data_IF_208119534267
#
_entry.id   IF_208119534267
#
_cell.length_a   1.000
_cell.length_b   1.000
_cell.length_c   1.000
_cell.angle_alpha   90.00
_cell.angle_beta   90.00
_cell.angle_gamma   90.00
#
_symmetry.space_group_name_H-M   'P 1'
#
loop_
_entity.id
_entity.type
_entity.pdbx_description
1 polymer ?
#
# COMPACT_ATOMS: atom_id res chain seq x y z
N UNK A 1 27.47 -11.99 12.33
CA UNK A 1 27.16 -11.64 10.63
C UNK A 1 25.74 -12.18 10.63
N UNK A 2 25.00 -11.44 10.53
CA UNK A 2 23.36 -11.66 10.25
C UNK A 2 23.12 -11.52 8.94
N UNK A 3 22.58 -13.04 8.74
CA UNK A 3 22.07 -13.18 7.01
C UNK A 3 21.25 -12.10 6.43
N UNK A 4 21.50 -11.54 5.49
CA UNK A 4 20.19 -10.34 5.13
C UNK A 4 19.09 -10.93 4.59
N UNK A 5 17.78 -10.78 4.94
CA UNK A 5 16.92 -11.52 4.67
C UNK A 5 16.39 -11.03 2.93
N UNK A 6 16.15 -12.52 2.60
CA UNK A 6 15.85 -12.14 0.76
C UNK A 6 14.41 -11.16 1.01
N UNK A 7 14.54 -10.93 -0.13
CA UNK A 7 12.97 -9.90 -0.37
C UNK A 7 12.24 -10.49 -0.17
N UNK A 8 11.79 -11.46 -0.03
CA UNK A 8 10.79 -12.41 -0.52
C UNK A 8 10.20 -13.00 1.48
N UNK A 9 11.75 -12.52 2.35
CA UNK A 9 11.24 -12.93 3.79
C UNK A 9 10.90 -11.57 4.55
N UNK A 10 11.20 -10.32 3.55
CA UNK A 10 11.34 -8.78 4.22
C UNK A 10 9.44 -8.98 3.92
N UNK A 11 9.17 -9.02 2.55
CA UNK A 11 7.33 -9.13 2.55
C UNK A 11 6.67 -10.10 3.34
N UNK A 12 7.40 -11.26 3.52
CA UNK A 12 6.74 -12.38 4.39
C UNK A 12 6.44 -11.88 5.85
N UNK A 13 7.62 -11.34 7.02
CA UNK A 13 7.46 -10.59 7.58
C UNK A 13 6.41 -9.41 7.60
N UNK A 14 5.95 -8.93 6.82
CA UNK A 14 4.90 -7.74 6.61
C UNK A 14 3.64 -8.39 6.88
N UNK A 15 3.91 -9.53 6.17
CA UNK A 15 2.25 -10.00 5.29
C UNK A 15 2.77 -11.73 5.54
N UNK A 16 2.65 -12.49 6.25
CA UNK A 16 2.88 -13.77 7.10
C UNK A 16 2.18 -15.08 6.32
N UNK A 17 1.10 -14.25 5.57
CA UNK A 17 -0.39 -15.27 5.09
C UNK A 17 0.43 -15.34 3.28
N UNK A 18 1.53 -14.49 2.99
CA UNK A 18 1.65 -14.03 0.98
C UNK A 18 2.44 -15.17 0.57
N UNK A 19 2.09 -15.70 -0.16
CA UNK A 19 3.05 -16.88 -1.19
C UNK A 19 4.05 -15.89 -2.09
N UNK A 20 5.66 -16.23 -2.50
CA UNK A 20 6.41 -15.88 -2.97
C UNK A 20 6.61 -16.31 -4.56
N UNK A 21 6.05 -15.54 -5.95
CA UNK A 21 6.48 -14.20 -5.49
C UNK A 21 5.35 -13.61 -5.50
N UNK A 22 5.31 -12.70 -4.67
CA UNK A 22 4.21 -12.01 -4.00
C UNK A 22 3.26 -11.02 -5.37
N UNK A 23 1.81 -11.39 -5.29
CA UNK A 23 0.90 -11.09 -6.20
C UNK A 23 -0.23 -9.98 -5.75
N UNK A 24 -0.17 -8.87 -6.06
CA UNK A 24 -1.21 -8.00 -5.34
C UNK A 24 -2.21 -7.51 -6.50
N UNK A 25 -3.05 -7.27 -5.94
CA UNK A 25 -4.54 -6.51 -6.80
C UNK A 25 -4.19 -5.05 -6.53
N UNK A 26 -4.44 -3.84 -7.70
CA UNK A 26 -4.43 -2.70 -7.53
C UNK A 26 -5.57 -2.66 -6.61
N UNK A 27 -5.04 -0.88 -6.06
CA UNK A 27 -6.66 -0.42 -5.34
C UNK A 27 -7.22 0.36 -6.76
N UNK A 28 -8.31 -0.46 -7.79
CA UNK A 28 -8.71 0.18 -8.70
C UNK A 28 -9.91 0.81 -8.42
N UNK A 29 -9.86 1.83 -8.07
CA UNK A 29 -11.69 2.47 -7.84
C UNK A 29 -12.70 2.02 -8.46
N UNK A 30 -13.85 1.91 -7.79
CA UNK A 30 -15.35 0.91 -8.27
C UNK A 30 -15.01 -0.24 -8.58
N UNK A 31 -13.82 -1.12 -8.68
CA UNK A 31 -13.78 -1.97 -8.93
C UNK A 31 -12.90 -3.35 -8.08
N UNK A 32 -12.12 -2.78 -7.12
CA UNK A 32 -11.88 -3.48 -6.43
C UNK A 32 -12.18 -3.61 -4.94
N UNK A 33 -13.14 -3.96 -4.71
CA UNK A 33 -14.23 -4.24 -3.63
C UNK A 33 -14.01 -5.28 -3.07
N UNK A 34 -14.51 -5.32 -1.04
CA UNK A 34 -14.23 -6.69 -0.69
C UNK A 34 -14.03 -7.87 -1.28
N UNK A 35 -15.21 -8.47 -2.28
CA UNK A 35 -14.62 -9.60 -3.20
C UNK A 35 -13.60 -10.31 -3.99
N UNK A 36 -13.25 -9.03 -4.28
CA UNK A 36 -11.77 -9.19 -5.29
C UNK A 36 -10.59 -8.83 -3.90
N UNK A 37 -10.69 -8.17 -3.20
CA UNK A 37 -9.33 -8.22 -1.88
C UNK A 37 -9.48 -9.06 -1.04
N UNK A 38 -10.84 -9.57 -0.81
CA UNK A 38 -10.65 -10.92 -0.42
C UNK A 38 -9.81 -12.03 -0.87
N UNK A 39 -10.47 -12.22 -2.37
CA UNK A 39 -10.39 -13.68 -2.55
C UNK A 39 -8.62 -13.42 -3.00
N UNK A 40 -8.18 -12.65 -3.65
CA UNK A 40 -7.00 -12.49 -3.48
C UNK A 40 -5.98 -12.87 -2.31
N UNK A 41 -6.11 -12.53 -1.07
CA UNK A 41 -5.97 -12.35 0.16
C UNK A 41 -6.12 -14.12 0.32
N UNK A 42 -6.96 -14.57 0.49
CA UNK A 42 -7.33 -15.70 0.72
C UNK A 42 -6.45 -16.99 -0.33
N UNK A 43 -6.43 -16.54 -1.46
CA UNK A 43 -5.05 -16.92 -2.61
C UNK A 43 -3.67 -16.97 -2.54
N UNK A 44 -3.37 -16.31 -1.25
CA UNK A 44 -1.87 -15.94 -0.90
C UNK A 44 -1.26 -14.92 -1.64
N UNK A 45 -2.06 -14.10 -1.98
CA UNK A 45 -1.83 -12.87 -2.64
C UNK A 45 -1.86 -11.26 -1.85
N UNK A 46 -1.88 -10.34 -2.44
CA UNK A 46 -2.21 -9.37 -1.08
C UNK A 46 -3.00 -8.18 -2.13
N UNK A 47 -4.72 -8.23 -1.44
CA UNK A 47 -5.64 -7.32 -2.49
C UNK A 47 -5.87 -6.19 -1.88
N UNK A 48 -6.15 -5.40 -2.29
CA UNK A 48 -6.52 -3.84 -1.93
C UNK A 48 -7.74 -3.10 -2.21
N UNK A 49 -8.73 -2.49 -1.65
CA UNK A 49 -9.70 -2.11 -1.55
C UNK A 49 -9.60 -0.25 -2.43
N UNK A 50 -9.94 -0.22 -3.49
CA UNK A 50 -10.30 1.33 -4.20
C UNK A 50 -10.90 2.13 -3.84
N UNK A 51 -10.75 2.89 -3.00
CA UNK A 51 -11.10 3.53 -1.99
C UNK A 51 -11.21 4.97 -2.55
N UNK A 52 -10.14 5.79 -3.35
CA UNK A 52 -9.40 6.99 -4.34
C UNK A 52 -10.13 8.26 -3.43
N UNK A 53 -10.25 9.03 -3.91
CA UNK A 53 -11.04 10.11 -3.17
C UNK A 53 -11.96 10.15 -2.34
N UNK A 54 -13.14 9.01 -2.82
CA UNK A 54 -14.01 9.09 -1.92
C UNK A 54 -14.28 8.33 -0.58
N UNK A 55 -13.20 9.16 0.58
CA UNK A 55 -13.39 8.71 1.88
C UNK A 55 -14.50 7.46 2.34
N UNK A 56 -15.64 8.33 2.06
CA UNK A 56 -17.45 7.66 2.42
C UNK A 56 -17.43 6.37 3.04
N UNK A 57 -16.57 6.06 1.42
CA UNK A 57 -16.78 4.26 1.08
C UNK A 57 -15.76 3.48 2.17
N UNK A 58 -14.66 4.25 2.51
CA UNK A 58 -13.71 3.28 3.80
C UNK A 58 -14.68 2.27 4.72
N UNK A 59 -15.29 2.81 5.73
CA UNK A 59 -15.92 2.36 6.45
C UNK A 59 -16.76 1.35 6.22
N UNK A 60 -18.03 1.43 5.16
CA UNK A 60 -18.92 0.37 4.81
C UNK A 60 -17.94 -0.75 4.00
N UNK A 61 -16.86 -0.34 3.14
CA UNK A 61 -16.51 -1.79 2.64
C UNK A 61 -15.23 -2.31 3.93
N UNK A 62 -14.46 -1.86 4.84
CA UNK A 62 -13.87 -2.37 5.88
C UNK A 62 -15.09 -3.18 6.52
N UNK A 63 -15.87 -2.71 7.13
CA UNK A 63 -17.00 -3.28 7.53
C UNK A 63 -17.41 -4.68 6.78
N UNK A 64 -18.03 -4.83 5.44
CA UNK A 64 -18.12 -5.38 4.52
C UNK A 64 -16.87 -6.61 4.53
N UNK A 65 -16.01 -6.41 4.44
CA UNK A 65 -14.77 -7.30 3.97
C UNK A 65 -14.39 -7.73 5.46
N UNK A 66 -14.41 -7.47 6.48
CA UNK A 66 -14.60 -7.82 7.91
C UNK A 66 -15.61 -9.19 7.74
N UNK A 67 -16.65 -8.59 7.91
CA UNK A 67 -17.61 -9.60 7.56
C UNK A 67 -17.65 -10.53 6.62
N UNK A 68 -16.64 -10.85 5.75
CA UNK A 68 -16.19 -12.12 4.33
C UNK A 68 -15.64 -12.32 5.62
N UNK A 69 -14.51 -12.31 6.20
CA UNK A 69 -13.29 -12.64 6.50
C UNK A 69 -13.31 -13.36 7.86
N UNK A 70 -14.63 -13.29 8.86
CA UNK A 70 -15.19 -13.79 9.58
C UNK A 70 -15.69 -15.14 9.34
N UNK A 71 -16.27 -14.87 7.84
CA UNK A 71 -16.20 -16.57 7.57
C UNK A 71 -15.61 -17.07 7.25
N UNK A 72 -14.42 -16.49 6.62
CA UNK A 72 -13.59 -17.22 5.84
C UNK A 72 -12.52 -16.51 6.13
N UNK A 73 -11.40 -16.94 7.17
CA UNK A 73 -10.35 -16.59 7.22
C UNK A 73 -9.12 -16.82 6.64
N UNK A 74 -8.41 -15.44 6.57
CA UNK A 74 -6.94 -15.66 6.03
C UNK A 74 -5.87 -16.18 7.31
N UNK A 75 -5.20 -17.46 6.98
CA UNK A 75 -4.42 -18.44 7.92
C UNK A 75 -2.99 -17.65 7.98
N UNK A 76 -2.81 -17.45 9.13
CA UNK A 76 -1.53 -16.35 9.64
C UNK A 76 -1.74 -14.76 9.38
N UNK A 77 -2.88 -14.35 9.07
CA UNK A 77 -2.91 -12.94 9.98
C UNK A 77 -3.15 -12.49 11.18
N UNK A 78 -2.24 -11.70 11.02
CA UNK A 78 -1.64 -11.32 12.54
C UNK A 78 -3.01 -10.35 12.99
N UNK A 79 -3.17 -11.11 14.77
CA UNK A 79 -3.61 -10.29 15.60
C UNK A 79 -4.26 -8.97 15.07
N UNK A 80 -5.15 -8.23 15.32
CA UNK A 80 -5.99 -6.31 14.68
C UNK A 80 -5.92 -6.15 13.52
N UNK A 81 -5.14 -7.27 12.57
CA UNK A 81 -4.78 -6.69 11.35
C UNK A 81 -5.79 -7.75 10.00
N UNK A 82 -6.72 -6.32 9.66
CA UNK A 82 -7.34 -6.81 8.31
C UNK A 82 -6.52 -7.36 7.44
N UNK A 83 -6.73 -8.17 6.53
CA UNK A 83 -5.53 -9.25 5.82
C UNK A 83 -6.11 -8.73 4.36
N UNK A 84 -6.61 -6.99 4.22
CA UNK A 84 -6.52 -6.77 3.09
C UNK A 84 -5.98 -5.19 3.09
N UNK A 85 -5.38 -4.63 2.15
CA UNK A 85 -5.02 -3.09 2.26
C UNK A 85 -5.64 -1.64 1.75
N UNK A 86 -5.79 -1.03 1.79
CA UNK A 86 -6.98 0.29 0.98
C UNK A 86 -5.93 1.36 0.68
N UNK A 87 -6.31 1.64 -0.77
CA UNK A 87 -5.74 2.91 -1.64
C UNK A 87 -6.64 3.90 -1.62
N UNK A 88 -5.37 5.29 -1.91
CA UNK A 88 -6.13 6.39 -1.27
C UNK A 88 -5.97 7.34 -2.66
N UNK A 89 -6.16 8.65 -3.73
CA UNK A 89 -5.55 9.16 -4.07
C UNK A 89 -5.87 10.73 -3.50
N UNK A 90 -4.55 10.88 -2.48
CA UNK A 90 -4.15 11.73 -2.01
C UNK A 90 -4.36 13.01 -2.05
N UNK A 91 -4.62 13.55 -2.94
CA UNK A 91 -4.87 14.65 -3.63
C UNK A 91 -6.17 14.74 -3.40
N UNK A 92 -7.45 13.86 -3.68
CA UNK A 92 -8.55 14.23 -3.83
C UNK A 92 -9.40 13.76 -2.12
N UNK A 93 -8.51 12.92 -1.76
CA UNK A 93 -9.03 12.16 -0.57
C UNK A 93 -9.37 12.94 0.70
N UNK A 94 -10.04 12.71 1.72
CA UNK A 94 -10.20 13.50 2.70
C UNK A 94 -8.64 13.13 4.04
N UNK A 95 -7.94 13.46 4.31
CA UNK A 95 -6.72 13.10 5.14
C UNK A 95 -7.71 12.32 6.57
N UNK A 96 -8.14 13.30 7.49
CA UNK A 96 -8.90 13.56 8.62
C UNK A 96 -9.62 12.36 8.77
N UNK A 97 -10.67 12.53 7.59
CA UNK A 97 -11.75 11.35 7.50
C UNK A 97 -11.31 10.29 7.41
N UNK A 98 -10.26 9.51 6.58
CA UNK A 98 -9.79 8.58 6.61
C UNK A 98 -8.78 8.09 8.18
N UNK A 99 -8.21 9.19 8.14
CA UNK A 99 -7.61 8.70 9.84
C UNK A 99 -8.40 8.43 10.44
N UNK A 100 -9.78 8.58 10.59
CA UNK A 100 -10.69 8.87 11.99
C UNK A 100 -11.18 7.42 11.88
N UNK A 101 -11.80 7.15 10.34
CA UNK A 101 -12.16 5.55 10.00
C UNK A 101 -11.14 4.58 10.23
N UNK A 102 -10.11 4.51 9.93
CA UNK A 102 -8.78 3.66 9.95
C UNK A 102 -8.72 3.38 11.31
N UNK A 103 -8.64 4.64 12.56
CA UNK A 103 -8.53 4.39 13.82
C UNK A 103 -9.57 3.78 14.97
N UNK A 104 -10.76 4.28 14.27
CA UNK A 104 -11.77 3.33 15.01
C UNK A 104 -12.40 2.21 14.10
N UNK A 105 -11.85 1.42 13.33
CA UNK A 105 -11.98 0.60 12.72
C UNK A 105 -11.34 -0.91 13.80
N UNK A 106 -12.11 -1.47 13.98
CA UNK A 106 -11.86 -2.86 14.87
C UNK A 106 -10.33 -3.55 14.54
N UNK A 107 -9.97 -4.19 13.13
CA UNK A 107 -8.98 -4.41 12.14
C UNK A 107 -8.56 -3.70 11.38
N UNK A 108 -6.91 -3.28 11.60
CA UNK A 108 -6.65 -2.26 11.13
C UNK A 108 -6.14 -3.34 9.26
N UNK A 109 -6.66 -2.09 8.42
CA UNK A 109 -6.13 -2.48 7.24
C UNK A 109 -4.34 -2.66 6.74
N UNK A 110 -3.97 -4.01 6.23
CA UNK A 110 -2.63 -4.25 6.66
C UNK A 110 -1.45 -3.36 5.69
N UNK A 111 -2.40 -2.69 4.69
CA UNK A 111 -1.38 -2.02 3.98
C UNK A 111 -2.16 -0.38 3.87
N UNK A 112 -1.86 0.84 3.80
CA UNK A 112 -2.17 1.81 2.98
C UNK A 112 -1.43 2.21 1.64
N UNK A 113 -1.76 2.04 0.37
CA UNK A 113 -1.13 2.30 -0.70
C UNK A 113 -1.83 4.01 -0.82
N UNK A 114 -0.67 4.90 -1.36
CA UNK A 114 -0.93 6.25 -1.38
C UNK A 114 -0.78 6.62 -2.54
N UNK A 115 -1.13 7.50 -3.64
CA UNK A 115 -0.97 7.64 -4.94
C UNK A 115 -0.96 9.30 -5.19
N UNK A 116 -0.30 9.86 -5.80
CA UNK A 116 -0.90 11.08 -6.46
C UNK A 116 -0.93 12.14 -5.17
N UNK A 117 -0.32 12.61 -4.07
CA UNK A 117 -0.51 13.63 -3.72
C UNK A 117 -0.01 14.93 -4.02
N UNK A 118 -0.16 16.07 -3.64
CA UNK A 118 -0.29 17.33 -4.16
C UNK A 118 1.42 17.73 -4.62
N UNK A 119 2.13 17.59 -2.70
CA UNK A 119 3.42 17.61 -2.80
C UNK A 119 4.28 16.60 -1.86
N UNK A 120 5.57 16.70 -1.84
CA UNK A 120 5.69 15.81 -0.52
C UNK A 120 5.61 15.74 0.68
N UNK A 121 5.45 17.04 1.29
CA UNK A 121 4.94 17.26 2.48
C UNK A 121 3.39 16.91 2.88
N UNK A 122 2.31 16.98 2.01
CA UNK A 122 1.35 16.57 1.65
C UNK A 122 1.25 14.85 1.99
N UNK A 123 2.26 13.95 1.36
CA UNK A 123 2.46 12.70 1.28
C UNK A 123 2.86 12.65 3.04
N UNK A 124 3.59 12.75 3.49
CA UNK A 124 4.36 13.22 4.80
C UNK A 124 3.36 12.74 5.54
N UNK A 125 2.35 13.97 5.76
CA UNK A 125 1.35 13.85 6.79
C UNK A 125 0.94 12.61 6.28
N UNK A 126 0.05 12.01 5.35
CA UNK A 126 -0.52 10.81 5.18
C UNK A 126 -0.02 9.80 5.72
N UNK A 127 1.45 9.61 5.88
CA UNK A 127 1.75 8.82 5.90
C UNK A 127 2.18 8.47 7.56
N UNK A 128 2.41 9.46 8.38
CA UNK A 128 2.47 9.64 9.33
C UNK A 128 0.67 9.53 10.12
N UNK A 129 -0.08 10.14 9.47
CA UNK A 129 -1.19 10.33 9.84
C UNK A 129 -2.25 8.44 10.09
N UNK A 130 -1.85 7.85 9.31
CA UNK A 130 -1.97 6.63 8.97
C UNK A 130 -1.23 5.68 10.13
N UNK A 131 -0.07 6.11 10.37
CA UNK A 131 0.40 5.12 11.06
C UNK A 131 0.49 5.47 12.42
N UNK A 132 0.53 6.60 12.99
CA UNK A 132 -0.73 6.64 14.31
C UNK A 132 -2.11 6.43 14.16
N UNK A 133 -3.04 6.41 13.11
CA UNK A 133 -4.09 6.14 13.49
C UNK A 133 -4.31 4.34 13.25
N UNK A 134 -3.57 3.61 12.62
CA UNK A 134 -3.10 2.42 13.17
C UNK A 134 -2.58 1.40 13.90
N UNK A 135 -1.66 2.65 15.12
CA UNK A 135 -0.96 2.19 15.58
C UNK A 135 0.29 1.57 15.08
N UNK A 136 1.06 1.68 14.10
CA UNK A 136 1.72 1.37 13.03
C UNK A 136 1.33 -0.35 12.71
N UNK A 137 0.35 -0.44 12.59
CA UNK A 137 -0.39 -1.96 12.17
C UNK A 137 -0.40 -1.86 10.55
N UNK A 138 -1.01 -0.65 9.99
CA UNK A 138 -0.68 -0.75 8.63
C UNK A 138 0.45 0.04 8.10
N UNK A 139 0.87 -0.95 7.14
CA UNK A 139 2.22 -0.85 6.95
C UNK A 139 1.60 0.71 5.17
N UNK A 140 3.20 0.91 5.27
CA UNK A 140 2.81 2.50 4.08
C UNK A 140 3.27 2.02 2.72
N UNK A 141 2.44 1.84 1.89
CA UNK A 141 2.91 1.65 -0.07
C UNK A 141 2.68 3.09 -0.29
N UNK A 142 3.79 3.49 -1.23
CA UNK A 142 3.96 4.22 -2.22
C UNK A 142 3.97 4.50 -3.64
N UNK A 143 2.95 4.92 -4.20
CA UNK A 143 2.89 4.45 -5.68
C UNK A 143 4.06 6.11 -6.40
N UNK A 144 4.61 5.76 -6.94
CA UNK A 144 5.86 6.31 -7.84
C UNK A 144 6.07 6.59 -9.10
N UNK A 145 6.24 7.22 -10.26
CA UNK A 145 6.57 6.99 -11.54
C UNK A 145 7.99 7.38 -11.87
N UNK A 146 8.82 8.24 -10.99
CA UNK A 146 9.32 8.87 -11.38
C UNK A 146 11.14 8.21 -10.51
N UNK A 147 11.94 8.63 -10.75
CA UNK A 147 13.32 8.36 -10.35
C UNK A 147 13.29 9.15 -8.96
N UNK A 148 13.04 10.68 -9.40
CA UNK A 148 12.97 11.65 -8.35
C UNK A 148 11.85 11.55 -6.90
N UNK A 149 10.85 10.97 -7.73
CA UNK A 149 9.85 10.61 -6.71
C UNK A 149 10.25 9.83 -5.88
N UNK A 150 10.78 8.56 -5.97
CA UNK A 150 11.12 7.59 -5.67
C UNK A 150 11.88 8.10 -4.25
N UNK A 151 12.54 8.60 -4.50
CA UNK A 151 13.86 8.98 -3.74
C UNK A 151 13.25 10.17 -2.40
N UNK A 152 12.76 11.03 -3.31
CA UNK A 152 12.15 11.64 -1.77
C UNK A 152 11.16 11.55 -1.16
N UNK A 153 10.09 10.13 -1.57
CA UNK A 153 9.59 9.76 -1.01
C UNK A 153 10.12 8.67 -0.06
N UNK A 154 11.49 8.04 -0.40
CA UNK A 154 12.06 7.14 1.01
C UNK A 154 12.88 7.99 1.36
N UNK A 155 13.01 9.27 1.02
CA UNK A 155 13.92 9.87 2.08
C UNK A 155 12.82 10.61 3.29
N UNK A 156 11.68 11.28 2.88
CA UNK A 156 10.96 12.22 3.51
C UNK A 156 9.72 11.17 4.31
N UNK A 157 8.83 9.98 3.74
CA UNK A 157 7.98 9.52 4.16
C UNK A 157 8.08 8.08 4.38
N UNK A 158 9.32 7.29 4.44
CA UNK A 158 9.88 5.85 5.13
C UNK A 158 9.24 5.20 4.57
N UNK A 159 8.37 5.02 3.49
CA UNK A 159 7.94 3.58 3.22
C UNK A 159 8.26 2.16 3.93
N UNK A 160 7.15 1.53 3.57
CA UNK A 160 7.82 0.07 3.95
C UNK A 160 7.36 -0.47 2.43
N UNK A 161 7.24 0.09 1.63
CA UNK A 161 6.96 -0.27 -0.05
C UNK A 161 7.26 0.60 -0.99
N UNK A 162 7.78 1.05 -1.81
CA UNK A 162 7.92 1.61 -3.18
C UNK A 162 6.99 0.96 -4.25
N UNK A 163 5.88 0.78 -4.93
CA UNK A 163 5.60 0.63 -5.85
C UNK A 163 5.45 1.99 -7.10
N UNK A 164 6.65 1.16 -7.92
CA UNK A 164 7.10 1.80 -9.26
C UNK A 164 6.02 0.98 -10.27
N UNK A 165 5.54 2.59 -10.69
CA UNK A 165 4.54 2.03 -11.61
C UNK A 165 5.23 3.01 -13.40
N UNK A 166 5.18 2.23 -13.74
CA UNK A 166 5.65 2.55 -15.23
C UNK A 166 4.81 3.38 -16.20
N UNK A 167 4.91 3.81 -17.36
CA UNK A 167 3.64 4.43 -18.27
C UNK A 167 2.57 3.23 -18.91
N UNK A 168 3.11 2.16 -18.60
CA UNK A 168 2.45 1.03 -19.70
C UNK A 168 1.47 0.44 -18.45
N UNK A 169 1.29 1.23 -17.20
CA UNK A 169 0.76 0.58 -15.95
C UNK A 169 -0.63 1.26 -16.60
N UNK A 170 -2.10 0.57 -16.56
CA UNK A 170 -3.66 0.43 -16.68
C UNK A 170 -3.92 1.72 -15.60
N UNK A 171 -5.01 2.77 -15.81
CA UNK A 171 -5.57 3.77 -14.86
C UNK A 171 -4.50 4.93 -14.95
N UNK A 172 -4.97 5.55 -13.95
CA UNK A 172 -4.30 6.90 -13.58
C UNK A 172 -2.37 6.81 -13.91
N UNK A 173 -2.07 7.71 -14.54
CA UNK A 173 -0.48 7.85 -14.05
C UNK A 173 -0.11 9.05 -13.91
N UNK A 174 1.43 9.23 -13.57
CA UNK A 174 1.49 10.58 -13.73
C UNK A 174 1.94 11.18 -14.79
N UNK A 175 1.97 12.90 -15.14
CA UNK A 175 2.32 13.45 -16.47
C UNK A 175 3.55 13.29 -16.68
N UNK A 176 4.74 13.05 -15.35
CA UNK A 176 5.80 12.70 -16.06
C UNK A 176 6.18 11.18 -15.27
N UNK A 177 6.29 10.07 -16.61
CA UNK A 177 6.56 8.64 -15.96
C UNK A 177 7.20 8.11 -17.60
N UNK A 178 7.61 6.86 -17.05
CA UNK A 178 8.71 6.22 -17.91
C UNK A 178 8.04 5.26 -17.97
N UNK A 179 8.66 4.51 -18.81
CA UNK A 179 8.12 2.53 -19.45
C UNK A 179 9.23 1.72 -17.65
N UNK A 180 7.81 0.75 -17.64
CA UNK A 180 8.62 -0.15 -16.31
C UNK A 180 10.07 -0.49 -16.47
N UNK A 181 10.16 -0.82 -17.85
CA UNK A 181 11.59 -1.28 -18.29
C UNK A 181 13.07 -0.57 -17.79
N UNK A 182 12.56 0.74 -18.10
CA UNK A 182 13.64 1.86 -17.74
C UNK A 182 13.37 1.89 -16.30
N UNK A 183 12.45 2.80 -15.56
CA UNK A 183 11.53 3.17 -14.23
C UNK A 183 12.56 2.04 -13.25
N UNK A 184 12.35 0.77 -13.58
CA UNK A 184 12.42 -0.14 -11.80
C UNK A 184 13.80 0.07 -12.27
N UNK A 185 14.54 -0.07 -13.15
CA UNK A 185 16.47 -0.58 -12.84
C UNK A 185 16.29 1.11 -12.16
N UNK A 186 16.67 2.04 -13.14
CA UNK A 186 16.48 3.35 -12.51
C UNK A 186 16.24 4.10 -11.49
N UNK A 187 15.15 3.11 -10.88
CA UNK A 187 14.92 3.49 -9.22
C UNK A 187 15.89 2.62 -8.79
N UNK A 188 16.08 1.47 -8.97
CA UNK A 188 16.88 0.78 -7.96
C UNK A 188 18.12 0.76 -7.52
N UNK A 189 19.02 1.35 -8.76
CA UNK A 189 20.37 1.61 -8.88
C UNK A 189 20.17 3.27 -8.06
N UNK A 190 19.56 3.85 -8.09
CA UNK A 190 19.63 4.98 -7.36
C UNK A 190 18.93 5.23 -6.03
N UNK A 191 18.50 4.43 -5.51
CA UNK A 191 17.97 4.16 -3.82
C UNK A 191 19.06 3.72 -3.43
N UNK A 192 19.73 2.85 -4.22
CA UNK A 192 20.95 1.69 -3.78
C UNK A 192 21.82 2.59 -3.36
N UNK A 193 22.11 3.58 -4.42
CA UNK A 193 23.23 4.67 -3.98
C UNK A 193 22.86 5.79 -3.07
N UNK A 194 21.77 6.28 -2.95
CA UNK A 194 21.22 7.19 -1.34
C UNK A 194 20.99 6.51 -0.03
N UNK A 195 21.16 4.72 -0.18
CA UNK A 195 20.94 4.32 1.11
C UNK A 195 19.76 4.22 0.98
N UNK A 196 18.74 4.00 0.62
CA UNK A 196 17.69 3.48 0.29
C UNK A 196 17.35 1.96 -0.22
N UNK A 197 18.15 1.61 -0.61
CA UNK A 197 17.95 0.48 -1.72
C UNK A 197 18.08 -0.55 -0.85
N UNK A 198 17.11 -2.11 -0.93
CA UNK A 198 17.61 -3.18 -0.79
C UNK A 198 18.97 -3.94 -0.99
N UNK A 199 20.12 -4.09 0.10
CA UNK A 199 21.03 -4.79 0.05
C UNK A 199 21.65 -5.52 -1.68
#
# INVERSE_FOLDING_TARGET
MTSIPTLSRILQSHYPWVSSPLICSAPLRLIATEKLATAVSLSKGLGFLGIGTDVSTLQPLLASTTSVLEKSPVALAPPGVLPVGVGFICWGADLEAAISVIKAAELKPCAAWLFAPREIKHLEHWTKGIREASSGLSKIWIQVSTVKDAVDAAKTCHPDVLVIQGSDAGGHGLAKSSSIISLLPECADTLKKEGFGIL
#
